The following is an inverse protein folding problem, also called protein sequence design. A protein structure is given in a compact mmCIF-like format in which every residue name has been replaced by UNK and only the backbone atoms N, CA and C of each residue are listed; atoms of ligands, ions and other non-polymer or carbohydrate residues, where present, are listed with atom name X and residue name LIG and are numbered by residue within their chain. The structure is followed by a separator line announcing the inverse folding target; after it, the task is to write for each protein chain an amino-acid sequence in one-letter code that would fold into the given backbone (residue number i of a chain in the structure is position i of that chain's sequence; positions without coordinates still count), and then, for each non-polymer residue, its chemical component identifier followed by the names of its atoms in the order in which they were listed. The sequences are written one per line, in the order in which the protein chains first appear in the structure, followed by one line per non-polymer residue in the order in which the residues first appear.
data_IF_416736525179
#
_entry.id   IF_416736525179
#
_cell.length_a   1.000
_cell.length_b   1.000
_cell.length_c   1.000
_cell.angle_alpha   90.00
_cell.angle_beta   90.00
_cell.angle_gamma   90.00
#
_symmetry.space_group_name_H-M   'P 1'
#
loop_
_entity.id
_entity.type
_entity.pdbx_description
1 polymer ?
#
# COMPACT_ATOMS: atom_id res chain seq x y z
N UNK A 1 -21.49 -6.56 4.50
CA UNK A 1 -20.47 -6.61 5.10
C UNK A 1 -19.67 -6.72 3.80
N UNK A 2 -18.21 -6.15 3.56
CA UNK A 2 -17.48 -6.20 2.16
C UNK A 2 -16.06 -6.87 2.73
N UNK A 3 -15.48 -7.82 2.46
CA UNK A 3 -14.66 -8.30 2.95
C UNK A 3 -13.32 -8.16 1.90
N UNK A 4 -12.29 -8.16 2.12
CA UNK A 4 -11.08 -8.02 1.48
C UNK A 4 -9.70 -8.55 2.31
N UNK A 5 -10.17 -9.87 2.25
CA UNK A 5 -9.14 -11.02 3.11
C UNK A 5 -8.43 -12.11 2.37
N UNK A 6 -9.19 -12.29 0.96
CA UNK A 6 -8.80 -13.20 0.10
C UNK A 6 -7.51 -12.55 -0.09
N UNK A 7 -6.25 -13.68 -0.66
CA UNK A 7 -5.14 -13.56 -1.40
C UNK A 7 -6.04 -13.14 -2.98
N UNK A 8 -4.50 -12.02 -3.35
CA UNK A 8 -5.12 -11.25 -4.79
C UNK A 8 -4.55 -12.20 -6.04
N UNK A 9 -5.28 -12.20 -6.75
CA UNK A 9 -3.97 -13.24 -8.26
C UNK A 9 -3.90 -12.30 -8.62
N UNK A 10 -2.41 -11.96 -9.02
CA UNK A 10 -1.40 -11.07 -9.76
C UNK A 10 -0.30 -12.15 -10.36
N UNK A 11 0.76 -11.34 -11.34
CA UNK A 11 1.68 -12.14 -11.81
C UNK A 11 2.90 -12.19 -10.93
N UNK A 12 2.68 -11.96 -9.46
CA UNK A 12 4.21 -11.71 -8.80
C UNK A 12 3.82 -13.26 -7.72
N UNK A 13 2.00 -13.74 -8.16
CA UNK A 13 2.24 -15.38 -7.21
C UNK A 13 1.01 -15.67 -7.43
N UNK A 14 1.46 -17.35 -7.37
CA UNK A 14 0.00 -18.69 -7.56
C UNK A 14 -0.33 -18.73 -6.11
N UNK A 15 -1.48 -18.48 -6.53
CA UNK A 15 -2.89 -18.93 -5.66
C UNK A 15 -3.12 -21.11 -6.06
N UNK A 16 -2.48 -21.63 -5.02
CA UNK A 16 -1.84 -23.09 -5.23
C UNK A 16 -3.55 -23.99 -4.71
N UNK A 17 -3.94 -23.20 -3.38
CA UNK A 17 -5.14 -23.57 -2.42
C UNK A 17 -5.77 -22.21 -1.93
N UNK A 18 -6.93 -22.54 -2.02
CA UNK A 18 -7.64 -21.33 -0.90
C UNK A 18 -8.99 -22.33 -0.24
N UNK A 19 -9.17 -21.81 0.95
CA UNK A 19 -10.89 -22.38 1.51
C UNK A 19 -11.23 -20.88 2.20
N UNK A 20 -12.44 -20.75 2.00
CA UNK A 20 -13.01 -19.76 2.96
C UNK A 20 -14.07 -20.51 3.37
N UNK A 21 -14.38 -20.04 4.93
CA UNK A 21 -15.60 -20.80 5.81
C UNK A 21 -16.48 -19.57 6.53
N UNK A 22 -17.43 -19.34 5.98
CA UNK A 22 -18.00 -18.30 6.61
C UNK A 22 -19.89 -18.19 5.38
N UNK A 23 -20.61 -17.44 5.72
CA UNK A 23 -21.68 -16.93 5.06
C UNK A 23 -21.67 -17.17 3.92
N UNK A 24 -22.23 -17.41 2.47
CA UNK A 24 -22.37 -17.52 1.45
C UNK A 24 -21.99 -15.90 1.03
N UNK A 25 -21.95 -15.51 0.45
CA UNK A 25 -21.65 -14.01 -0.49
C UNK A 25 -21.08 -14.14 -1.84
N UNK A 26 -21.29 -13.02 -2.52
CA UNK A 26 -21.06 -12.91 -4.02
C UNK A 26 -19.59 -12.73 -3.53
N UNK A 27 -18.85 -13.37 -4.91
CA UNK A 27 -17.02 -13.13 -4.87
C UNK A 27 -17.05 -12.19 -6.12
N UNK A 28 -16.27 -11.13 -6.49
CA UNK A 28 -15.98 -10.24 -7.50
C UNK A 28 -14.03 -9.72 -7.08
N UNK A 29 -13.74 -10.16 -8.49
CA UNK A 29 -12.18 -9.62 -8.14
C UNK A 29 -11.98 -8.34 -9.26
N UNK A 30 -11.43 -7.75 -8.66
CA UNK A 30 -11.49 -5.97 -9.51
C UNK A 30 -10.11 -6.20 -10.23
N UNK A 31 -11.10 -5.99 -11.68
CA UNK A 31 -9.74 -6.28 -12.83
C UNK A 31 -8.32 -5.31 -13.05
N UNK A 32 -8.10 -4.23 -12.37
CA UNK A 32 -7.25 -3.41 -12.10
C UNK A 32 -6.22 -3.71 -11.22
N UNK A 33 -6.90 -4.35 -9.95
CA UNK A 33 -5.95 -5.10 -8.76
C UNK A 33 -6.06 -6.66 -8.42
N UNK A 34 -6.75 -7.15 -9.38
CA UNK A 34 -6.51 -8.61 -8.80
C UNK A 34 -7.00 -9.27 -7.62
N UNK A 35 -7.60 -8.17 -6.63
CA UNK A 35 -8.06 -8.06 -5.42
C UNK A 35 -9.69 -9.19 -5.43
N UNK A 36 -9.63 -9.54 -4.44
CA UNK A 36 -11.21 -10.10 -4.01
C UNK A 36 -11.81 -9.40 -3.33
N UNK A 37 -13.11 -8.98 -3.45
CA UNK A 37 -14.20 -8.69 -2.67
C UNK A 37 -15.14 -9.86 -2.76
N UNK A 38 -15.32 -9.94 -1.35
CA UNK A 38 -16.32 -10.74 -1.54
C UNK A 38 -17.56 -10.08 0.11
N UNK A 39 -18.78 -10.08 -0.52
CA UNK A 39 -20.04 -9.40 -0.22
C UNK A 39 -20.85 -10.05 0.48
N UNK A 40 -21.06 -9.94 1.89
CA UNK A 40 -21.58 -11.07 2.67
C UNK A 40 -23.02 -10.12 3.42
N UNK A 41 -24.37 -10.86 3.72
CA UNK A 41 -25.11 -10.50 4.09
C UNK A 41 -24.95 -11.19 5.62
N UNK A 42 -24.85 -10.39 7.04
CA UNK A 42 -24.47 -10.86 8.27
C UNK A 42 -25.83 -10.08 8.96
N UNK A 43 -26.43 -11.48 9.24
CA UNK A 43 -27.41 -11.65 10.64
C UNK A 43 -27.69 -10.84 11.61
N UNK A 44 -27.85 -10.20 12.63
CA UNK A 44 -27.79 -9.90 13.86
C UNK A 44 -27.38 -11.55 14.79
N UNK A 45 -25.60 -10.80 15.55
CA UNK A 45 -25.42 -12.36 16.42
C UNK A 45 -24.02 -12.18 15.60
N UNK A 46 -22.95 -13.58 16.31
CA UNK A 46 -21.92 -13.35 16.40
C UNK A 46 -21.56 -14.47 15.22
N UNK A 47 -20.01 -14.09 14.50
CA UNK A 47 -20.49 -14.79 13.08
C UNK A 47 -18.52 -14.94 13.00
N UNK A 48 -18.34 -16.57 12.15
CA UNK A 48 -16.97 -16.64 12.41
C UNK A 48 -16.49 -16.75 11.14
N UNK A 49 -15.70 -15.81 10.21
CA UNK A 49 -15.29 -16.04 9.09
C UNK A 49 -13.99 -16.40 9.60
N UNK A 50 -13.42 -17.23 8.14
CA UNK A 50 -11.91 -17.92 8.04
C UNK A 50 -11.29 -18.06 6.79
N UNK A 51 -10.70 -17.44 6.65
CA UNK A 51 -9.92 -17.54 5.20
C UNK A 51 -8.60 -18.20 5.45
N UNK A 52 -8.15 -18.79 4.57
CA UNK A 52 -6.92 -19.73 4.38
C UNK A 52 -6.39 -20.32 3.15
N UNK A 53 -4.86 -20.11 2.94
CA UNK A 53 -4.57 -19.62 1.65
C UNK A 53 -3.04 -20.83 1.95
N UNK A 54 -2.82 -21.55 0.89
CA UNK A 54 -1.40 -21.59 0.31
C UNK A 54 -0.97 -20.99 -1.21
N UNK A 55 0.16 -20.16 -0.85
CA UNK A 55 0.35 -19.25 -1.80
C UNK A 55 1.99 -19.44 -2.12
N UNK A 56 2.17 -19.60 -3.66
CA UNK A 56 3.87 -19.10 -3.75
C UNK A 56 4.03 -18.05 -4.06
N UNK A 57 4.56 -17.51 -3.82
CA UNK A 57 5.28 -16.18 -4.00
C UNK A 57 6.59 -15.99 -5.25
N UNK A 58 6.72 -15.44 -6.33
CA UNK A 58 7.46 -15.73 -7.07
C UNK A 58 8.66 -15.06 -6.76
N UNK A 59 9.94 -15.45 -7.71
CA UNK A 59 10.78 -14.42 -7.21
C UNK A 59 10.89 -13.05 -7.41
N UNK A 60 10.96 -11.93 -6.29
CA UNK A 60 10.93 -10.91 -6.65
C UNK A 60 12.64 -10.33 -6.90
N UNK A 61 12.46 -9.36 -7.96
CA UNK A 61 14.17 -8.92 -8.95
C UNK A 61 14.55 -7.97 -7.62
N UNK A 62 15.93 -8.17 -7.22
CA UNK A 62 16.78 -7.37 -7.08
C UNK A 62 17.83 -7.14 -7.72
N UNK A 63 17.61 -5.54 -7.22
CA UNK A 63 18.47 -4.90 -8.38
C UNK A 63 19.32 -3.88 -7.37
N UNK A 64 20.50 -3.42 -7.77
CA UNK A 64 21.22 -2.63 -6.66
C UNK A 64 20.41 -1.22 -6.76
N UNK A 65 20.12 -0.74 -5.64
CA UNK A 65 19.29 1.12 -5.96
C UNK A 65 20.03 1.78 -6.33
N UNK A 66 21.21 1.87 -6.44
CA UNK A 66 21.89 2.90 -7.59
C UNK A 66 21.66 2.95 -8.96
N UNK A 67 20.79 1.74 -9.65
CA UNK A 67 20.60 0.93 -10.74
C UNK A 67 19.46 1.55 -11.17
N UNK A 68 18.46 1.96 -9.88
CA UNK A 68 16.91 2.04 -9.83
C UNK A 68 16.50 3.46 -10.40
N UNK A 69 16.36 3.45 -11.91
CA UNK A 69 15.96 5.29 -12.17
C UNK A 69 14.90 5.33 -12.07
N UNK A 70 14.27 6.73 -12.11
CA UNK A 70 13.20 7.61 -11.95
C UNK A 70 12.50 6.79 -13.71
N UNK A 71 11.10 6.49 -12.94
CA UNK A 71 10.37 6.29 -14.38
C UNK A 71 9.58 7.91 -14.86
N UNK A 72 10.00 8.38 -16.09
CA UNK A 72 9.44 9.76 -16.50
C UNK A 72 8.10 9.14 -16.67
N UNK A 73 7.00 10.26 -16.56
CA UNK A 73 5.40 10.10 -16.41
C UNK A 73 5.56 9.75 -18.35
N UNK A 74 6.19 10.48 -18.93
CA UNK A 74 5.99 9.45 -20.20
C UNK A 74 6.03 8.54 -20.48
N UNK A 75 6.83 7.45 -20.05
CA UNK A 75 7.10 6.09 -20.01
C UNK A 75 6.42 5.24 -19.20
N UNK A 76 5.20 5.79 -18.14
CA UNK A 76 4.92 5.39 -17.34
C UNK A 76 3.84 4.22 -17.75
N UNK A 77 3.61 3.12 -17.41
CA UNK A 77 2.18 2.34 -17.57
C UNK A 77 0.89 2.84 -17.36
N UNK A 78 0.10 2.48 -18.53
CA UNK A 78 -0.82 3.02 -18.76
C UNK A 78 -1.97 3.29 -17.11
N UNK A 79 -1.66 1.72 -16.72
CA UNK A 79 -2.53 1.27 -15.38
C UNK A 79 -1.17 2.09 -14.04
N UNK A 80 -0.45 2.54 -14.52
CA UNK A 80 0.62 3.51 -13.33
C UNK A 80 0.16 4.77 -13.06
N UNK A 81 -0.92 5.18 -14.16
CA UNK A 81 -1.40 7.09 -14.38
C UNK A 81 -2.20 7.26 -13.32
N UNK A 82 -3.26 6.58 -13.07
CA UNK A 82 -3.89 6.71 -11.53
C UNK A 82 -3.10 7.29 -10.43
N UNK A 83 -2.30 6.32 -10.13
CA UNK A 83 -0.66 6.24 -9.27
C UNK A 83 -0.19 7.51 -8.57
N UNK A 84 -0.69 8.68 -9.60
CA UNK A 84 0.31 9.94 -9.48
C UNK A 84 -0.73 10.90 -8.93
N UNK A 85 -1.80 10.77 -8.97
CA UNK A 85 -2.58 11.78 -8.61
C UNK A 85 -3.13 11.37 -6.98
N UNK A 86 -3.63 12.94 -6.24
CA UNK A 86 -4.45 12.73 -4.63
C UNK A 86 -5.34 12.00 -4.66
N UNK A 87 -5.48 11.23 -3.46
CA UNK A 87 -6.57 10.25 -3.35
C UNK A 87 -7.10 10.36 -2.03
N UNK A 88 -8.66 9.84 -1.53
CA UNK A 88 -8.86 10.45 -0.08
C UNK A 88 -7.91 10.00 1.11
N UNK A 89 -6.97 9.16 1.09
CA UNK A 89 -5.87 9.59 2.59
C UNK A 89 -4.54 9.96 2.23
N UNK A 90 -4.40 10.20 0.87
CA UNK A 90 -2.96 10.45 0.40
C UNK A 90 -2.98 12.02 -0.31
N UNK A 91 -3.22 13.39 -0.01
CA UNK A 91 -3.32 14.76 -0.09
C UNK A 91 -2.54 14.79 -0.64
N UNK A 92 -1.53 14.43 -1.95
CA UNK A 92 -0.27 14.76 -2.36
C UNK A 92 -0.23 15.60 -3.03
N UNK A 93 -1.07 16.60 -3.31
CA UNK A 93 -1.24 17.77 -3.87
C UNK A 93 -1.11 19.08 -2.88
N UNK A 94 -1.03 18.57 -1.89
CA UNK A 94 -0.93 19.69 -0.25
C UNK A 94 0.29 19.70 0.17
N UNK A 95 1.24 17.96 -0.22
CA UNK A 95 2.59 18.05 0.23
C UNK A 95 3.52 18.48 -0.55
N UNK A 96 3.41 18.59 -1.72
CA UNK A 96 4.28 19.12 -2.14
C UNK A 96 5.74 20.00 -1.99
N UNK A 97 5.56 21.10 -1.14
CA UNK A 97 6.37 21.69 -0.80
C UNK A 97 7.22 21.28 0.04
N UNK A 98 6.71 20.21 1.19
CA UNK A 98 7.07 19.49 2.13
C UNK A 98 8.24 18.50 1.22
N UNK A 99 7.38 17.73 0.60
CA UNK A 99 8.00 16.64 0.00
C UNK A 99 9.34 16.93 -0.66
N UNK A 100 9.61 17.99 -1.81
CA UNK A 100 10.26 18.43 -2.70
C UNK A 100 11.63 19.02 -1.48
N UNK A 101 11.40 19.67 -0.21
CA UNK A 101 12.52 19.39 0.59
C UNK A 101 12.65 18.53 0.99
N UNK A 102 12.42 17.48 1.47
CA UNK A 102 12.74 16.54 1.63
C UNK A 102 14.10 15.18 0.72
N UNK A 103 13.17 15.15 -0.07
CA UNK A 103 14.04 14.47 -1.18
C UNK A 103 14.22 15.26 -2.84
N UNK A 104 13.26 16.32 -3.09
CA UNK A 104 13.64 16.95 -4.58
C UNK A 104 14.60 16.87 -5.06
N UNK A 105 15.83 17.13 -4.17
CA UNK A 105 17.42 17.23 -4.88
C UNK A 105 17.96 16.00 -4.96
N UNK A 106 17.46 14.76 -4.60
CA UNK A 106 18.14 13.39 -4.92
C UNK A 106 17.99 12.71 -6.70
N UNK A 107 18.83 12.80 -6.97
CA UNK A 107 18.58 12.21 -8.44
C UNK A 107 17.89 11.31 -8.49
N UNK A 108 18.98 10.38 -8.14
CA UNK A 108 17.68 8.90 -8.21
C UNK A 108 15.76 8.68 -7.46
N UNK A 109 15.70 7.84 -8.46
CA UNK A 109 14.21 7.70 -8.18
C UNK A 109 13.83 6.69 -6.69
N UNK A 110 14.91 5.73 -6.61
CA UNK A 110 14.96 4.79 -5.61
C UNK A 110 15.48 5.67 -4.27
N UNK A 111 16.38 6.60 -4.32
CA UNK A 111 16.94 7.35 -2.77
C UNK A 111 15.98 8.26 -2.69
N UNK A 112 15.18 8.67 -3.77
CA UNK A 112 14.24 9.56 -3.17
C UNK A 112 13.23 8.97 -2.48
N UNK A 113 12.81 8.19 -2.76
CA UNK A 113 11.79 7.05 -1.81
C UNK A 113 12.19 6.38 -0.77
N UNK A 114 13.41 5.88 -0.33
CA UNK A 114 14.19 5.51 0.48
C UNK A 114 14.44 6.68 1.39
N UNK A 115 14.28 8.01 0.84
CA UNK A 115 14.86 9.07 2.00
C UNK A 115 13.51 9.72 2.36
N UNK A 116 12.22 9.38 1.74
CA UNK A 116 10.80 9.49 2.23
C UNK A 116 10.79 8.67 3.45
N UNK A 117 10.98 7.33 3.13
CA UNK A 117 10.85 6.56 4.24
C UNK A 117 11.29 6.10 5.27
N UNK A 118 12.72 6.62 5.13
CA UNK A 118 13.36 7.02 6.34
C UNK A 118 12.89 7.71 7.15
N UNK A 119 12.56 9.33 6.70
CA UNK A 119 12.33 10.28 7.45
C UNK A 119 10.88 10.59 8.10
N UNK A 120 10.04 9.40 7.70
CA UNK A 120 9.07 8.81 7.58
C UNK A 120 9.15 7.64 9.32
N UNK A 121 10.08 6.95 8.77
CA UNK A 121 10.93 6.24 10.48
C UNK A 121 11.53 7.09 12.04
N UNK A 122 12.05 7.97 10.70
CA UNK A 122 12.61 9.09 12.15
C UNK A 122 11.73 9.58 13.03
N UNK A 123 11.05 10.21 11.95
CA UNK A 123 9.86 11.45 12.52
C UNK A 123 8.43 11.28 12.90
N UNK A 124 7.92 9.72 12.90
CA UNK A 124 6.61 9.28 13.48
C UNK A 124 6.57 7.98 14.23
N UNK A 125 5.77 8.59 15.04
CA UNK A 125 5.78 6.68 15.89
C UNK A 125 4.76 6.05 15.95
N UNK A 126 5.18 4.80 16.34
CA UNK A 126 4.27 3.76 15.76
C UNK A 126 3.51 3.48 16.92
N UNK A 127 2.14 3.96 16.74
CA UNK A 127 1.35 4.35 17.83
C UNK A 127 -0.31 3.37 17.52
N UNK A 128 -0.73 2.25 18.40
CA UNK A 128 -1.72 1.54 18.32
C UNK A 128 -2.52 2.77 18.94
N UNK A 129 -3.79 2.74 18.27
CA UNK A 129 -5.13 3.48 18.89
C UNK A 129 -4.82 5.19 18.35
N UNK A 130 -3.62 5.58 17.54
CA UNK A 130 -3.65 6.99 17.73
C UNK A 130 -3.92 7.03 16.24
N UNK A 131 -4.48 6.34 15.58
CA UNK A 131 -5.98 7.20 14.19
C UNK A 131 -6.51 6.00 13.78
N UNK A 132 -7.36 6.41 12.92
CA UNK A 132 -8.83 5.89 12.64
C UNK A 132 -8.82 5.68 11.28
N UNK A 133 -10.24 5.19 11.29
CA UNK A 133 -10.72 5.06 9.60
C UNK A 133 -10.40 6.03 9.07
N UNK A 134 -10.94 7.54 9.33
CA UNK A 134 -10.83 8.92 8.45
C UNK A 134 -9.71 9.40 8.78
N UNK A 135 -8.62 8.97 9.24
CA UNK A 135 -7.23 9.42 9.02
C UNK A 135 -6.51 9.56 7.82
N UNK A 136 -5.90 10.83 7.50
CA UNK A 136 -5.51 10.71 6.48
C UNK A 136 -3.52 10.84 6.50
N UNK A 137 -2.60 11.04 5.12
CA UNK A 137 -1.40 11.60 5.53
C UNK A 137 -1.51 13.13 6.23
N UNK A 138 -1.99 13.70 5.96
CA UNK A 138 -2.27 15.16 6.35
C UNK A 138 -2.06 15.18 8.12
N UNK A 139 -3.13 14.13 8.62
CA UNK A 139 -3.23 14.12 9.99
C UNK A 139 -2.27 13.31 10.60
N UNK A 140 -1.94 12.41 10.33
CA UNK A 140 -0.81 11.83 10.30
C UNK A 140 0.97 12.71 10.54
N UNK A 141 0.52 13.11 9.34
CA UNK A 141 1.85 14.71 9.32
C UNK A 141 2.14 15.42 10.41
N UNK A 142 0.92 15.67 10.87
CA UNK A 142 0.29 17.10 12.08
C UNK A 142 0.60 16.11 13.60
N UNK A 143 0.14 14.95 13.53
CA UNK A 143 0.29 14.17 14.67
C UNK A 143 1.24 13.44 14.93
N UNK A 144 2.12 13.14 13.50
CA UNK A 144 3.48 12.30 14.37
C UNK A 144 3.06 11.12 14.76
N UNK A 145 2.02 10.54 14.63
CA UNK A 145 1.89 9.32 14.95
C UNK A 145 1.02 8.46 14.29
N UNK A 146 0.86 6.82 13.98
CA UNK A 146 -0.23 6.29 13.48
C UNK A 146 0.58 4.73 13.65
N UNK A 147 -0.32 4.14 12.87
CA UNK A 147 0.14 2.69 12.29
C UNK A 147 0.32 2.13 10.99
N UNK A 148 0.57 1.34 10.53
CA UNK A 148 1.32 0.58 9.14
C UNK A 148 0.47 1.17 8.27
N UNK A 149 -1.11 1.20 8.38
CA UNK A 149 -1.81 2.25 7.18
C UNK A 149 -1.53 3.17 7.20
N UNK A 150 -1.13 4.23 8.07
CA UNK A 150 -1.04 5.55 8.28
C UNK A 150 0.55 5.87 7.60
N UNK A 151 1.36 5.31 8.07
CA UNK A 151 2.94 5.10 7.10
C UNK A 151 2.67 4.68 5.46
N UNK A 152 1.82 3.88 5.15
CA UNK A 152 1.79 3.29 3.80
C UNK A 152 0.85 4.72 2.90
N UNK A 153 -0.06 5.50 3.56
CA UNK A 153 -0.56 6.52 3.07
C UNK A 153 -0.09 7.60 3.14
N UNK A 154 0.64 8.06 4.36
CA UNK A 154 2.06 8.64 4.14
C UNK A 154 3.46 8.73 3.58
N UNK A 155 3.63 7.69 3.05
CA UNK A 155 4.60 7.55 1.79
C UNK A 155 4.36 7.39 0.30
N UNK A 156 3.35 6.93 0.27
CA UNK A 156 2.37 7.22 -0.95
C UNK A 156 2.37 8.99 -1.07
N UNK A 157 2.02 9.52 -0.35
CA UNK A 157 1.68 11.34 -0.69
C UNK A 157 2.73 11.65 -0.85
N UNK A 158 3.63 11.77 0.19
CA UNK A 158 5.61 12.33 -0.48
C UNK A 158 5.63 11.72 -2.00
N UNK A 159 5.64 10.44 -2.03
CA UNK A 159 6.31 10.20 -3.09
C UNK A 159 5.40 10.41 -4.56
N UNK A 160 3.99 10.56 -4.43
CA UNK A 160 3.23 11.03 -5.49
C UNK A 160 3.52 12.81 -5.33
N UNK A 161 3.45 13.56 -4.50
CA UNK A 161 4.59 15.21 -4.75
C UNK A 161 5.48 14.51 -4.94
N UNK A 162 6.44 13.89 -5.31
CA UNK A 162 7.65 14.39 -6.49
C UNK A 162 7.66 13.80 -7.21
N UNK A 163 6.16 13.43 -7.69
CA UNK A 163 6.18 13.32 -9.14
C UNK A 163 6.46 11.44 -9.42
N UNK A 164 6.41 10.65 -8.30
CA UNK A 164 6.54 9.61 -8.53
C UNK A 164 4.87 8.69 -8.49
N UNK A 165 5.09 7.76 -9.41
CA UNK A 165 3.87 7.20 -8.61
C UNK A 165 3.81 5.73 -7.70
N UNK A 166 2.84 6.11 -7.01
CA UNK A 166 2.68 4.86 -5.67
C UNK A 166 1.17 4.34 -5.66
N UNK A 167 1.26 3.33 -5.04
CA UNK A 167 0.00 2.68 -5.03
C UNK A 167 0.16 2.07 -3.62
N UNK A 168 -1.00 1.68 -3.30
CA UNK A 168 -1.34 0.88 -1.59
C UNK A 168 -1.31 -0.62 -1.64
N UNK A 169 -0.79 -1.19 -1.16
CA UNK A 169 -1.09 -2.70 -0.61
C UNK A 169 -1.28 -3.34 1.06
N UNK A 170 -1.92 -4.07 1.17
CA UNK A 170 -2.39 -4.86 1.88
C UNK A 170 -2.26 -6.16 1.70
N UNK A 171 -1.62 -6.96 2.67
CA UNK A 171 -0.90 -8.20 2.84
C UNK A 171 -0.86 -8.57 3.97
N UNK A 172 -0.42 -10.06 4.03
CA UNK A 172 -0.31 -11.55 5.07
C UNK A 172 1.57 -10.97 4.82
N UNK A 173 1.57 -10.74 6.27
CA UNK A 173 2.94 -10.51 6.85
C UNK A 173 3.79 -11.35 7.26
N UNK A 174 4.72 -12.13 6.84
CA UNK A 174 5.29 -13.50 7.50
C UNK A 174 6.28 -12.68 8.42
N UNK A 175 6.39 -13.59 10.07
CA UNK A 175 7.01 -12.79 11.14
C UNK A 175 6.47 -11.43 11.76
N UNK A 176 5.85 -10.83 11.13
CA UNK A 176 4.54 -9.72 11.65
C UNK A 176 4.55 -10.27 13.39
N UNK A 177 4.63 -9.05 14.70
CA UNK A 177 4.70 -9.60 15.86
C UNK A 177 3.97 -7.98 16.13
N UNK A 178 2.66 -7.87 17.00
CA UNK A 178 1.48 -9.08 16.82
C UNK A 178 1.02 -9.26 15.61
N UNK A 179 0.62 -10.21 15.01
CA UNK A 179 0.25 -11.11 13.75
C UNK A 179 -1.00 -9.95 13.82
N UNK A 180 -1.12 -9.02 12.33
CA UNK A 180 -2.13 -8.75 11.69
C UNK A 180 -1.67 -8.84 10.37
N UNK A 181 -3.42 -8.28 9.60
CA UNK A 181 -2.86 -7.28 8.58
C UNK A 181 -1.71 -6.38 8.50
N UNK A 182 -0.92 -6.04 7.65
CA UNK A 182 -0.28 -5.18 7.20
C UNK A 182 -0.27 -4.18 5.82
N UNK A 183 -0.12 -3.17 6.38
CA UNK A 183 0.07 -2.30 5.07
C UNK A 183 1.32 -1.29 4.63
N UNK A 184 1.86 -1.68 3.35
CA UNK A 184 3.05 -1.03 2.42
C UNK A 184 2.20 -0.03 1.32
N UNK A 185 3.52 0.31 0.75
CA UNK A 185 3.29 1.04 -0.49
C UNK A 185 4.37 0.73 -1.32
N UNK A 186 4.13 0.43 -2.59
CA UNK A 186 4.83 0.33 -3.54
C UNK A 186 5.31 1.13 -4.71
N UNK A 187 6.02 1.76 -5.39
CA UNK A 187 6.43 3.02 -6.25
C UNK A 187 7.37 2.24 -7.39
N UNK A 188 6.40 2.92 -8.64
CA UNK A 188 6.88 2.67 -10.20
C UNK A 188 8.24 3.13 -10.29
N UNK A 189 8.95 2.46 -10.32
CA UNK A 189 10.40 2.87 -11.18
C UNK A 189 10.95 2.27 -11.29
N UNK A 190 11.91 2.78 -12.77
CA UNK A 190 12.74 2.18 -13.92
C UNK A 190 11.92 0.91 -14.83
N UNK A 191 10.33 0.94 -14.36
CA UNK A 191 9.28 0.33 -15.45
C UNK A 191 8.63 -1.26 -14.52
N UNK A 192 9.01 -0.97 -13.24
CA UNK A 192 8.80 -2.18 -12.25
C UNK A 192 7.93 -1.52 -10.92
#
# INVERSE_FOLDING_TARGET
MILNIETQRSSGQTLLEDNFTGPVGDVNEMPETGNRYRRVILPPGTHDIRYKAVVDTHAVHVADPGEITETPVAALPFDGLPHLYASRYCPSDQMARFARRQSGAIASGHEKVQAICNWIFENVDYLEGSSDSSTSAHDTFTLRAGVCRDFAHFGITLTRAVGISARFVSAYALELTPQDFHAVFESCLGGR
#
